data_IF_059841623143
#
_entry.id   IF_059841623143
#
_cell.length_a   1.000
_cell.length_b   1.000
_cell.length_c   1.000
_cell.angle_alpha   90.00
_cell.angle_beta   90.00
_cell.angle_gamma   90.00
#
_symmetry.space_group_name_H-M   'P 1'
#
loop_
_entity.id
_entity.type
_entity.pdbx_description
1 polymer ?
#
# COMPACT_ATOMS: atom_id res chain seq x y z
N UNK A 1 -2.44 -5.49 -3.66
CA UNK A 1 -1.22 -6.08 -3.90
C UNK A 1 -0.39 -5.99 -2.67
N UNK A 2 0.70 -6.81 -2.26
CA UNK A 2 2.03 -6.22 -1.37
C UNK A 2 3.50 -6.24 -1.89
N UNK A 3 4.27 -5.76 -1.09
CA UNK A 3 5.80 -6.07 -1.64
C UNK A 3 6.35 -6.19 -0.45
N UNK A 4 7.42 -7.08 -0.76
CA UNK A 4 8.44 -7.06 0.03
C UNK A 4 9.70 -5.83 0.26
N UNK A 5 9.95 -4.63 0.67
CA UNK A 5 11.05 -4.03 0.04
C UNK A 5 12.11 -3.73 1.29
N UNK A 6 13.51 -3.53 0.56
CA UNK A 6 14.81 -2.93 1.11
C UNK A 6 14.55 -1.72 0.38
N UNK A 7 14.78 -0.46 1.83
CA UNK A 7 15.20 1.08 1.23
C UNK A 7 16.30 1.07 1.23
N UNK A 8 17.11 1.63 0.58
CA UNK A 8 18.45 2.31 1.00
C UNK A 8 18.51 3.80 0.99
N UNK A 9 18.79 4.14 2.07
CA UNK A 9 18.60 5.22 2.20
C UNK A 9 20.29 6.39 2.20
N UNK A 10 21.18 5.69 1.66
CA UNK A 10 22.41 6.22 2.14
C UNK A 10 22.70 7.35 1.14
N UNK A 11 22.07 7.45 -0.06
CA UNK A 11 21.70 9.04 -0.84
C UNK A 11 20.90 9.84 -0.38
N UNK A 12 21.92 11.58 -0.27
CA UNK A 12 20.94 12.12 0.30
C UNK A 12 19.91 12.84 -0.53
N UNK A 13 19.46 12.53 -1.54
CA UNK A 13 18.60 13.14 -2.72
C UNK A 13 17.05 12.39 -2.53
N UNK A 14 17.66 10.84 -2.76
CA UNK A 14 16.79 10.05 -2.92
C UNK A 14 17.05 8.98 -2.29
N UNK A 15 15.87 7.83 -2.20
CA UNK A 15 15.49 6.30 -1.45
C UNK A 15 15.93 5.37 -2.97
N UNK A 16 16.89 4.84 -2.53
CA UNK A 16 16.72 3.28 -3.75
C UNK A 16 15.89 2.27 -3.20
N UNK A 17 14.84 2.15 -3.37
CA UNK A 17 13.66 1.18 -3.94
C UNK A 17 14.35 0.03 -4.13
N UNK A 18 14.20 -1.10 -3.54
CA UNK A 18 14.30 -2.36 -4.09
C UNK A 18 13.04 -3.50 -3.22
N UNK A 19 12.33 -4.28 -4.75
CA UNK A 19 11.08 -4.61 -4.04
C UNK A 19 11.27 -6.28 -4.73
N UNK A 20 10.21 -7.24 -4.04
CA UNK A 20 10.02 -8.15 -4.07
C UNK A 20 8.82 -8.47 -4.30
N UNK A 21 7.73 -8.63 -5.63
CA UNK A 21 6.12 -9.03 -5.05
C UNK A 21 6.14 -9.97 -4.10
N UNK A 22 5.20 -10.32 -2.80
CA UNK A 22 4.82 -10.96 -2.27
C UNK A 22 4.44 -12.17 -2.74
N UNK A 23 3.96 -12.29 -3.90
CA UNK A 23 3.60 -13.68 -4.89
C UNK A 23 4.80 -14.33 -5.05
N UNK A 24 5.82 -13.93 -5.01
CA UNK A 24 7.05 -14.82 -4.78
C UNK A 24 7.45 -15.13 -3.50
N UNK A 25 7.28 -14.59 -2.40
CA UNK A 25 7.17 -14.76 -0.65
C UNK A 25 7.09 -16.70 -0.89
N UNK A 26 7.57 -17.29 -1.51
CA UNK A 26 7.16 -18.43 -1.26
C UNK A 26 7.88 -19.59 0.13
N UNK A 27 7.51 -20.30 1.16
CA UNK A 27 8.17 -20.39 1.91
C UNK A 27 9.64 -21.71 1.23
N UNK A 28 10.32 -21.93 1.93
CA UNK A 28 12.21 -22.47 1.36
C UNK A 28 12.68 -21.91 0.09
N UNK A 29 12.42 -21.02 -0.76
CA UNK A 29 12.61 -20.70 -2.03
C UNK A 29 14.13 -19.02 -1.45
N UNK A 30 14.84 -19.25 -1.83
CA UNK A 30 15.67 -18.09 -1.69
C UNK A 30 15.73 -17.51 -2.99
N UNK A 31 15.50 -16.07 -2.62
CA UNK A 31 15.30 -14.92 -3.50
C UNK A 31 16.22 -13.86 -3.93
N UNK A 32 17.30 -13.53 -4.66
CA UNK A 32 18.30 -12.66 -4.69
C UNK A 32 17.43 -10.79 -4.75
N UNK A 33 17.39 -10.18 -4.16
CA UNK A 33 17.21 -8.67 -3.41
C UNK A 33 17.62 -7.71 -4.99
N UNK A 34 16.81 -7.47 -5.83
CA UNK A 34 17.47 -6.82 -6.87
C UNK A 34 18.42 -5.77 -6.76
N UNK A 35 19.54 -5.96 -7.48
CA UNK A 35 20.45 -4.49 -7.38
C UNK A 35 21.00 -4.67 -5.90
N UNK A 36 21.21 -5.44 -5.40
CA UNK A 36 21.58 -5.55 -3.74
C UNK A 36 22.42 -6.79 -3.87
N UNK A 37 23.57 -6.87 -2.54
CA UNK A 37 24.00 -8.54 -2.19
C UNK A 37 23.19 -8.80 -1.24
N UNK A 38 22.24 -8.92 -1.31
CA UNK A 38 21.31 -9.50 -0.51
C UNK A 38 20.51 -9.98 -0.84
N UNK A 39 20.09 -11.33 -0.17
CA UNK A 39 19.17 -12.61 -0.53
C UNK A 39 18.05 -12.99 0.40
N UNK A 40 16.98 -13.66 0.28
CA UNK A 40 15.94 -13.37 1.38
C UNK A 40 15.42 -15.35 1.07
N UNK A 41 15.11 -15.65 2.26
CA UNK A 41 14.45 -17.03 2.01
C UNK A 41 13.08 -17.20 2.89
N UNK A 42 11.95 -17.24 2.46
CA UNK A 42 10.89 -16.64 3.45
C UNK A 42 10.96 -17.94 4.08
N UNK A 43 10.51 -18.34 5.52
CA UNK A 43 10.52 -19.28 6.26
C UNK A 43 9.24 -19.10 6.77
N UNK A 44 8.36 -18.17 6.51
CA UNK A 44 6.84 -18.45 7.14
C UNK A 44 5.98 -17.60 6.37
N UNK A 45 4.73 -18.33 5.40
CA UNK A 45 4.20 -16.75 5.14
C UNK A 45 2.68 -17.13 5.22
N UNK A 46 1.73 -15.87 6.04
CA UNK A 46 0.56 -16.04 5.98
C UNK A 46 -0.20 -14.55 5.20
N UNK A 47 -1.37 -15.32 4.49
CA UNK A 47 -2.08 -14.23 3.33
C UNK A 47 -2.79 -13.60 4.59
N UNK A 48 -3.37 -13.83 5.60
CA UNK A 48 -3.56 -13.20 6.69
C UNK A 48 -3.31 -13.62 8.30
N UNK A 49 -3.06 -12.37 9.20
CA UNK A 49 -2.82 -12.54 10.11
C UNK A 49 -3.09 -11.51 11.11
N UNK A 50 -3.31 -11.99 12.81
CA UNK A 50 -3.18 -10.74 13.62
C UNK A 50 -1.74 -10.57 14.46
N UNK A 51 -1.63 -9.45 13.89
CA UNK A 51 -0.20 -8.82 14.67
C UNK A 51 -0.28 -8.35 16.31
N UNK A 52 -0.18 -9.18 17.53
CA UNK A 52 -0.39 -8.53 18.60
C UNK A 52 0.75 -8.85 19.73
N UNK A 53 0.99 -8.46 20.75
CA UNK A 53 1.81 -8.92 21.77
C UNK A 53 1.73 -10.33 22.34
N UNK A 54 2.30 -11.35 22.85
CA UNK A 54 2.29 -12.34 23.64
C UNK A 54 1.50 -12.22 24.64
N UNK A 55 0.28 -12.80 24.78
CA UNK A 55 -0.68 -13.17 25.94
C UNK A 55 -0.23 -14.43 26.25
N UNK A 56 -0.35 -14.68 28.03
CA UNK A 56 -0.53 -15.83 27.98
C UNK A 56 -1.79 -17.03 27.64
N UNK A 57 -0.62 -17.83 26.65
CA UNK A 57 -2.34 -18.90 26.73
C UNK A 57 -2.77 -18.81 25.14
N UNK A 58 -1.67 -17.72 24.27
CA UNK A 58 -2.35 -17.71 22.62
C UNK A 58 -1.16 -18.92 21.78
N UNK A 59 -1.86 -19.68 21.35
CA UNK A 59 -0.94 -20.67 20.37
C UNK A 59 -0.25 -19.84 19.39
N UNK A 60 0.46 -18.72 19.65
CA UNK A 60 0.74 -17.42 18.63
C UNK A 60 2.05 -18.01 17.98
N UNK A 61 2.79 -17.40 17.36
CA UNK A 61 4.18 -18.06 16.19
C UNK A 61 5.00 -16.62 16.38
N UNK A 62 6.30 -16.96 16.91
CA UNK A 62 7.33 -15.82 17.15
C UNK A 62 8.67 -16.84 16.72
N UNK A 63 9.16 -16.89 15.57
CA UNK A 63 10.39 -17.29 14.83
C UNK A 63 11.27 -16.04 14.80
N UNK A 64 10.96 -15.30 14.62
CA UNK A 64 11.84 -13.96 14.45
C UNK A 64 12.96 -13.94 15.51
N UNK A 65 14.19 -13.84 14.97
CA UNK A 65 15.65 -13.63 15.43
C UNK A 65 16.10 -12.26 15.56
N UNK A 66 15.52 -11.23 14.85
CA UNK A 66 15.83 -10.11 14.80
C UNK A 66 14.91 -9.18 14.76
N UNK A 67 14.90 -7.97 15.02
CA UNK A 67 14.01 -6.88 14.44
C UNK A 67 12.83 -6.30 15.44
N UNK A 68 11.86 -5.53 15.42
CA UNK A 68 11.22 -5.43 16.14
C UNK A 68 9.97 -6.41 16.76
N UNK A 69 10.35 -7.48 16.20
CA UNK A 69 9.63 -8.41 16.74
C UNK A 69 10.48 -9.08 17.87
N UNK A 70 11.42 -9.21 17.60
CA UNK A 70 12.11 -9.89 18.85
C UNK A 70 12.35 -8.50 20.46
N UNK A 71 12.47 -7.51 20.05
CA UNK A 71 12.66 -6.48 20.61
C UNK A 71 11.14 -5.69 21.67
N UNK A 72 10.34 -5.89 20.89
CA UNK A 72 8.65 -5.72 21.41
C UNK A 72 8.09 -6.68 21.64
N UNK A 73 8.19 -8.32 21.70
CA UNK A 73 8.06 -9.50 22.06
C UNK A 73 6.41 -9.81 21.23
N UNK A 74 6.57 -9.26 19.52
CA UNK A 74 5.49 -9.25 18.77
C UNK A 74 5.53 -10.41 18.41
N UNK A 75 3.86 -11.24 17.78
CA UNK A 75 3.42 -12.89 17.90
C UNK A 75 3.08 -12.37 15.92
N UNK A 76 2.46 -13.32 15.65
CA UNK A 76 1.74 -13.60 14.85
C UNK A 76 0.63 -14.72 14.93
N UNK A 77 -0.65 -14.37 15.07
CA UNK A 77 -1.74 -15.73 15.08
C UNK A 77 -2.46 -15.55 13.35
N UNK A 78 -2.23 -16.65 13.02
CA UNK A 78 -2.59 -16.88 11.84
C UNK A 78 -4.35 -17.09 11.81
N UNK A 79 -4.80 -16.38 10.31
CA UNK A 79 -6.41 -16.09 10.33
C UNK A 79 -6.84 -16.48 9.01
N UNK A 80 -7.41 -17.21 8.81
CA UNK A 80 -8.28 -17.35 7.25
C UNK A 80 -8.39 -16.14 6.55
N UNK A 81 -7.44 -16.45 5.24
CA UNK A 81 -7.92 -15.53 4.12
C UNK A 81 -9.37 -14.70 4.05
N UNK A 82 -10.25 -13.92 4.03
CA UNK A 82 -10.91 -13.26 3.92
C UNK A 82 -11.21 -12.63 2.17
N UNK A 83 -12.55 -12.64 1.71
CA UNK A 83 -12.66 -11.78 0.23
C UNK A 83 -14.12 -11.23 0.37
N UNK A 84 -14.00 -10.22 1.81
CA UNK A 84 -14.66 -9.60 1.36
C UNK A 84 -14.31 -8.49 1.39
N UNK A 85 -15.35 -7.70 0.63
CA UNK A 85 -14.93 -6.20 -0.08
C UNK A 85 -14.16 -4.85 1.33
N UNK A 86 -14.92 -5.38 2.26
CA UNK A 86 -14.50 -4.38 3.78
C UNK A 86 -13.64 -4.70 4.61
N UNK A 87 -12.66 -6.06 4.02
CA UNK A 87 -11.76 -6.43 4.90
C UNK A 87 -10.40 -6.22 4.36
N UNK A 88 -9.68 -6.07 5.17
CA UNK A 88 -8.57 -6.05 4.67
C UNK A 88 -7.49 -7.11 4.66
N UNK A 89 -6.88 -8.29 4.51
CA UNK A 89 -6.09 -8.94 4.86
C UNK A 89 -5.16 -8.41 5.34
N UNK A 90 -4.48 -9.03 6.99
CA UNK A 90 -3.02 -8.63 7.25
C UNK A 90 -2.32 -9.49 6.73
N UNK A 91 -1.07 -9.54 5.65
CA UNK A 91 0.02 -10.34 5.46
C UNK A 91 0.68 -10.19 6.18
N UNK A 92 1.54 -11.43 7.05
CA UNK A 92 2.43 -11.22 8.00
C UNK A 92 3.29 -12.70 7.08
N UNK A 93 5.13 -12.09 7.03
CA UNK A 93 6.02 -13.11 6.76
C UNK A 93 7.39 -13.14 7.50
N UNK A 94 7.62 -14.18 7.89
CA UNK A 94 8.87 -14.28 8.34
C UNK A 94 9.70 -14.89 7.64
N UNK A 95 10.97 -13.81 7.21
CA UNK A 95 12.03 -13.74 6.81
C UNK A 95 12.96 -13.38 6.38
N UNK A 96 14.21 -14.87 6.44
CA UNK A 96 15.31 -14.40 6.64
C UNK A 96 16.22 -13.87 5.50
N UNK A 97 17.30 -12.83 6.17
CA UNK A 97 17.74 -12.26 4.78
C UNK A 97 19.27 -12.97 4.89
N UNK A 98 20.16 -13.00 3.66
CA UNK A 98 20.93 -13.51 3.94
C UNK A 98 22.13 -12.16 3.31
N UNK A 99 23.54 -12.56 3.76
CA UNK A 99 24.49 -11.66 2.81
C UNK A 99 25.10 -12.50 2.11
N UNK A 100 25.41 -12.72 0.94
CA UNK A 100 26.10 -14.21 0.45
C UNK A 100 25.64 -15.24 1.08
N UNK A 101 26.58 -16.06 2.01
CA UNK A 101 26.44 -17.18 2.19
C UNK A 101 25.38 -16.94 3.74
N UNK A 102 25.82 -15.71 4.13
CA UNK A 102 25.96 -15.56 5.84
C UNK A 102 24.52 -15.40 6.28
N UNK A 103 23.77 -15.64 7.06
CA UNK A 103 22.38 -15.25 7.73
C UNK A 103 22.44 -14.12 8.38
N UNK A 104 21.87 -13.32 8.46
CA UNK A 104 21.90 -12.13 9.24
C UNK A 104 20.68 -12.76 10.13
N UNK A 105 19.73 -13.65 10.37
CA UNK A 105 18.78 -13.69 10.69
C UNK A 105 17.31 -14.01 10.16
N UNK A 106 16.21 -13.63 10.89
CA UNK A 106 14.96 -13.43 10.71
C UNK A 106 14.20 -12.70 11.09
N UNK A 107 13.69 -11.87 10.38
CA UNK A 107 12.62 -10.73 10.70
C UNK A 107 11.05 -10.90 10.19
N UNK A 108 10.26 -10.52 11.40
CA UNK A 108 8.99 -10.50 10.68
C UNK A 108 8.55 -9.34 10.13
N UNK A 109 7.64 -9.20 9.19
CA UNK A 109 7.59 -8.06 8.31
C UNK A 109 6.00 -8.46 8.08
N UNK A 110 5.31 -7.23 8.05
CA UNK A 110 3.64 -7.11 7.59
C UNK A 110 3.43 -6.10 7.08
N UNK A 111 2.59 -6.39 6.38
CA UNK A 111 1.90 -4.55 6.03
C UNK A 111 1.23 -3.71 6.91
N UNK A 112 0.64 -4.49 8.10
CA UNK A 112 0.53 -3.27 9.12
C UNK A 112 1.54 -2.49 10.22
N UNK A 113 3.01 -2.89 9.69
CA UNK A 113 4.55 -2.79 10.71
C UNK A 113 4.92 -1.43 10.35
N UNK A 114 4.09 -1.26 9.41
CA UNK A 114 5.90 0.21 8.71
C UNK A 114 4.77 1.40 9.14
N UNK A 115 3.60 1.55 9.80
CA UNK A 115 2.94 2.45 10.67
C UNK A 115 3.01 2.52 12.03
N UNK A 116 3.24 1.22 12.38
CA UNK A 116 3.01 1.06 14.15
C UNK A 116 3.95 0.86 14.70
N UNK A 117 5.29 0.94 14.07
CA UNK A 117 6.48 -0.16 14.11
C UNK A 117 7.90 1.03 13.85
N UNK A 118 8.48 1.25 14.40
CA UNK A 118 10.00 1.52 13.83
C UNK A 118 10.31 1.28 12.77
N UNK A 119 11.31 1.91 12.15
CA UNK A 119 11.50 1.13 10.86
C UNK A 119 13.01 0.10 11.32
N UNK A 120 13.12 -0.87 10.20
CA UNK A 120 13.60 -2.32 11.07
C UNK A 120 14.67 -2.09 9.89
N UNK A 121 15.57 -2.44 10.46
CA UNK A 121 17.29 -2.28 9.65
C UNK A 121 18.23 -3.54 9.43
N UNK A 122 18.39 -3.99 8.18
CA UNK A 122 19.53 -5.00 7.80
C UNK A 122 20.53 -4.52 7.69
N UNK A 123 21.58 -5.06 8.51
CA UNK A 123 23.28 -4.19 8.08
C UNK A 123 23.89 -5.54 6.98
N UNK A 124 24.54 -4.85 6.23
CA UNK A 124 25.56 -5.99 5.20
C UNK A 124 26.81 -5.44 5.50
N UNK A 125 27.14 -4.57 6.30
CA UNK A 125 28.39 -4.17 6.65
C UNK A 125 28.65 -2.57 6.24
N UNK A 126 28.19 -2.85 4.88
CA UNK A 126 28.57 -1.20 4.11
C UNK A 126 27.59 -0.44 3.74
N UNK A 127 26.29 -1.03 4.03
CA UNK A 127 24.90 -0.48 4.01
C UNK A 127 24.40 -1.02 5.07
N UNK A 128 22.78 0.05 5.43
CA UNK A 128 22.05 -0.36 5.61
C UNK A 128 20.83 -0.35 4.90
N UNK A 129 19.97 -1.39 4.89
CA UNK A 129 18.81 -1.32 4.43
C UNK A 129 17.51 -1.20 5.29
N UNK A 130 16.27 -0.79 5.29
CA UNK A 130 14.87 -0.45 5.62
C UNK A 130 14.14 -1.95 4.88
N UNK A 131 13.91 -2.80 5.62
CA UNK A 131 12.72 -3.86 5.22
C UNK A 131 11.75 -3.29 6.04
N UNK A 132 10.58 -3.81 4.83
CA UNK A 132 9.29 -3.18 5.46
C UNK A 132 8.20 -4.46 4.04
N UNK A 133 7.32 -4.85 5.04
CA UNK A 133 5.98 -5.29 3.67
C UNK A 133 5.34 -4.11 4.19
N UNK A 134 4.59 -3.74 2.43
CA UNK A 134 4.08 -2.92 2.40
C UNK A 134 2.75 -2.98 1.27
N UNK A 135 1.89 -2.32 1.22
CA UNK A 135 0.99 -2.44 -0.31
C UNK A 135 1.36 -1.78 -1.72
N UNK A 136 2.05 -2.33 -2.39
CA UNK A 136 2.65 -2.19 -3.75
C UNK A 136 1.80 -0.80 -3.80
N UNK A 137 3.28 0.36 -4.20
CA UNK A 137 3.14 1.91 -4.69
C UNK A 137 3.33 1.74 -6.25
N UNK A 138 2.12 2.47 -6.43
CA UNK A 138 2.66 2.70 -8.34
C UNK A 138 2.54 4.20 -8.13
N UNK A 139 3.99 4.66 -9.34
CA UNK A 139 4.50 5.75 -9.69
C UNK A 139 3.86 6.88 -10.77
N UNK A 140 3.31 7.15 -11.20
CA UNK A 140 2.55 8.11 -11.75
C UNK A 140 3.52 9.47 -12.18
N UNK A 141 3.69 10.30 -13.72
CA UNK A 141 4.11 10.96 -14.00
C UNK A 141 3.81 12.34 -13.81
N UNK A 142 2.38 12.70 -12.94
CA UNK A 142 1.74 13.64 -12.21
C UNK A 142 1.68 13.37 -11.11
N UNK A 143 1.60 14.96 -10.03
CA UNK A 143 1.37 15.28 -8.87
C UNK A 143 0.09 16.10 -8.58
N UNK A 144 -0.48 15.89 -7.86
CA UNK A 144 -1.47 16.63 -7.47
C UNK A 144 -1.45 17.30 -6.08
N UNK A 145 -1.49 18.59 -6.38
CA UNK A 145 -1.51 19.14 -4.54
C UNK A 145 -2.59 19.78 -4.62
N UNK A 146 -3.02 19.92 -3.24
CA UNK A 146 -4.37 20.82 -2.55
C UNK A 146 -4.30 22.29 -2.84
N UNK A 147 -4.74 22.51 -3.13
CA UNK A 147 -4.88 24.09 -3.25
C UNK A 147 -6.11 24.56 -2.29
N UNK A 148 -7.20 24.19 -1.72
CA UNK A 148 -8.26 24.42 -1.19
C UNK A 148 -9.26 23.33 -0.89
N UNK A 149 -9.22 23.28 0.80
CA UNK A 149 -10.51 22.37 0.81
C UNK A 149 -11.27 22.73 2.03
N UNK A 150 -12.51 23.00 1.27
CA UNK A 150 -13.99 22.80 1.90
C UNK A 150 -14.43 22.20 2.36
N UNK A 151 -14.97 22.05 4.01
CA UNK A 151 -15.85 21.54 4.61
C UNK A 151 -17.18 22.21 4.77
N UNK A 152 -18.64 21.64 4.21
CA UNK A 152 -19.48 22.70 4.39
C UNK A 152 -20.37 21.79 5.56
N UNK A 153 -21.15 22.21 6.66
CA UNK A 153 -21.53 21.62 7.85
C UNK A 153 -22.94 21.81 7.72
N UNK A 154 -23.81 20.82 8.19
CA UNK A 154 -25.48 21.43 8.39
C UNK A 154 -25.52 22.44 8.98
N UNK A 155 -26.62 23.08 9.39
CA UNK A 155 -26.29 24.48 9.78
C UNK A 155 -27.04 23.84 11.42
N UNK A 156 -26.71 24.31 12.54
CA UNK A 156 -26.40 24.05 13.87
C UNK A 156 -25.96 22.39 14.06
N UNK A 157 -25.16 21.69 13.62
CA UNK A 157 -24.51 20.52 13.51
C UNK A 157 -23.06 20.34 13.30
N UNK A 158 -22.16 18.99 13.98
CA UNK A 158 -21.39 19.34 13.56
C UNK A 158 -21.35 18.31 12.02
N UNK A 159 -22.53 17.61 11.67
CA UNK A 159 -22.42 16.26 10.26
C UNK A 159 -22.01 17.10 8.96
N UNK A 160 -21.18 16.55 8.26
CA UNK A 160 -20.74 17.35 7.34
C UNK A 160 -21.60 16.99 6.54
N UNK A 161 -22.07 18.00 5.19
CA UNK A 161 -22.64 18.07 4.03
C UNK A 161 -22.07 17.91 3.10
N UNK A 162 -20.95 18.24 2.70
CA UNK A 162 -20.27 18.48 1.65
C UNK A 162 -19.10 18.62 1.76
N UNK A 163 -17.84 18.10 0.98
CA UNK A 163 -16.80 18.37 1.02
C UNK A 163 -16.09 18.17 -0.50
N UNK A 164 -15.31 19.47 -0.33
CA UNK A 164 -14.76 19.89 -1.60
C UNK A 164 -12.98 19.72 -1.39
N UNK A 165 -12.73 19.61 -2.85
CA UNK A 165 -11.19 19.71 -3.01
C UNK A 165 -10.72 20.81 -4.24
N UNK A 166 -10.24 21.64 -3.90
CA UNK A 166 -9.58 22.38 -5.35
C UNK A 166 -8.04 21.99 -5.67
N UNK A 167 -7.94 21.02 -6.36
CA UNK A 167 -6.67 20.44 -6.76
C UNK A 167 -5.77 20.54 -8.09
N UNK A 168 -4.44 21.21 -7.70
CA UNK A 168 -3.52 21.48 -9.08
C UNK A 168 -2.97 19.90 -9.40
N UNK A 169 -2.85 19.50 -10.63
CA UNK A 169 -2.44 18.72 -11.24
C UNK A 169 -1.24 18.85 -12.18
N UNK A 170 -0.58 18.75 -12.14
CA UNK A 170 1.14 19.01 -12.36
C UNK A 170 1.10 17.81 -13.33
N UNK A 171 1.79 17.66 -14.47
CA UNK A 171 2.53 16.40 -15.15
C UNK A 171 3.30 16.83 -15.52
N UNK A 172 4.61 15.48 -16.04
CA UNK A 172 5.76 16.51 -16.99
C UNK A 172 5.95 16.58 -17.83
N UNK A 173 4.86 16.48 -18.90
CA UNK A 173 4.46 17.33 -20.22
C UNK A 173 3.33 18.68 -19.53
N UNK A 174 3.39 19.61 -19.72
CA UNK A 174 2.85 20.62 -18.89
C UNK A 174 1.55 20.62 -19.91
N UNK A 175 1.43 20.40 -20.94
CA UNK A 175 0.18 20.55 -21.90
C UNK A 175 -1.16 19.97 -21.26
N UNK A 176 -0.60 18.79 -20.14
CA UNK A 176 -1.87 18.47 -19.50
C UNK A 176 -1.94 19.03 -17.87
N UNK A 177 -1.52 19.88 -17.83
CA UNK A 177 -1.46 20.88 -16.46
C UNK A 177 -3.07 21.17 -16.89
N UNK A 178 -3.86 20.86 -15.38
CA UNK A 178 -5.16 21.22 -15.36
C UNK A 178 -5.29 21.39 -13.30
N UNK A 179 -6.49 22.26 -13.46
CA UNK A 179 -7.23 22.69 -11.83
C UNK A 179 -8.29 21.86 -11.95
N UNK A 180 -8.67 21.28 -10.74
CA UNK A 180 -9.77 20.38 -10.57
C UNK A 180 -10.81 20.68 -9.49
N UNK A 181 -11.72 20.34 -9.89
CA UNK A 181 -12.96 20.72 -8.50
C UNK A 181 -13.16 19.51 -8.26
N UNK A 182 -13.17 18.83 -7.20
CA UNK A 182 -13.05 17.56 -6.41
C UNK A 182 -14.56 17.32 -5.28
N UNK A 183 -15.16 16.72 -5.26
CA UNK A 183 -16.32 16.59 -4.54
C UNK A 183 -17.28 15.45 -4.22
N UNK A 184 -18.25 15.38 -3.70
CA UNK A 184 -19.13 14.56 -3.64
C UNK A 184 -19.86 14.29 -4.99
N UNK A 185 -19.91 12.90 -5.44
CA UNK A 185 -20.52 12.65 -6.46
C UNK A 185 -19.66 13.17 -8.19
N UNK A 186 -18.30 14.35 -7.77
CA UNK A 186 -18.13 14.46 -9.20
C UNK A 186 -16.34 14.23 -8.89
N UNK A 187 -16.27 13.25 -9.43
CA UNK A 187 -14.62 12.62 -9.48
C UNK A 187 -13.84 13.02 -11.02
N UNK A 188 -12.43 13.82 -10.47
CA UNK A 188 -11.44 14.13 -10.96
C UNK A 188 -10.80 12.63 -12.08
N UNK A 189 -11.21 12.57 -13.62
CA UNK A 189 -10.85 11.22 -14.02
C UNK A 189 -9.97 12.55 -14.78
N UNK A 190 -8.62 11.46 -14.38
CA UNK A 190 -6.96 11.94 -15.03
C UNK A 190 -6.23 10.82 -15.35
N UNK A 191 -5.74 10.59 -16.50
CA UNK A 191 -4.81 9.36 -17.24
C UNK A 191 -5.42 8.34 -16.89
N UNK A 192 -6.76 7.88 -17.00
CA UNK A 192 -7.48 7.01 -17.03
C UNK A 192 -7.64 6.18 -15.35
N UNK A 193 -7.11 7.27 -14.54
CA UNK A 193 -7.98 7.01 -13.18
C UNK A 193 -8.86 7.83 -12.81
N UNK A 194 -9.37 7.54 -11.86
CA UNK A 194 -10.84 8.21 -11.31
C UNK A 194 -9.89 8.55 -9.76
N UNK A 195 -10.15 9.89 -9.69
CA UNK A 195 -10.01 10.02 -8.06
C UNK A 195 -11.46 10.49 -7.27
N UNK A 196 -11.78 9.91 -6.47
CA UNK A 196 -12.86 10.38 -5.59
C UNK A 196 -12.58 11.02 -4.17
N UNK A 197 -13.33 11.85 -3.93
CA UNK A 197 -13.29 12.50 -2.24
C UNK A 197 -13.84 11.48 -1.14
N UNK A 198 -12.72 10.57 -0.40
CA UNK A 198 -13.29 9.69 0.55
C UNK A 198 -13.31 10.13 1.70
N UNK A 199 -11.72 10.82 2.10
CA UNK A 199 -12.13 11.73 3.35
C UNK A 199 -10.92 12.63 3.48
N UNK A 200 -10.66 13.29 4.84
CA UNK A 200 -9.58 14.60 5.08
C UNK A 200 -9.14 14.00 6.44
N UNK A 201 -7.73 14.83 5.90
CA UNK A 201 -7.26 14.57 8.07
C UNK A 201 -6.95 15.86 8.47
N UNK A 202 -5.87 15.99 9.53
CA UNK A 202 -5.22 17.10 10.13
C UNK A 202 -5.82 18.50 9.87
N UNK A 203 -7.19 18.23 10.29
CA UNK A 203 -8.11 19.58 10.49
C UNK A 203 -7.71 20.27 8.93
N UNK A 204 -8.61 19.24 8.33
CA UNK A 204 -8.91 20.26 6.79
C UNK A 204 -7.59 20.61 6.27
N UNK A 205 -6.90 20.01 6.24
CA UNK A 205 -5.56 20.64 5.41
C UNK A 205 -4.64 19.62 4.40
N UNK A 206 -5.82 18.26 4.83
CA UNK A 206 -5.19 17.01 4.00
C UNK A 206 -6.47 16.46 3.68
N UNK A 207 -6.46 16.14 2.24
CA UNK A 207 -7.26 15.65 1.39
C UNK A 207 -7.36 14.12 0.96
N UNK A 208 -7.94 13.21 1.30
CA UNK A 208 -7.72 11.85 0.99
C UNK A 208 -8.26 11.67 0.01
N UNK A 209 -8.03 10.92 -1.39
CA UNK A 209 -8.80 10.27 -2.33
C UNK A 209 -9.05 8.97 -2.25
N UNK A 210 -9.45 8.35 -2.80
CA UNK A 210 -10.29 7.10 -3.35
C UNK A 210 -9.61 7.03 -4.76
N UNK A 211 -8.65 6.18 -5.31
CA UNK A 211 -8.19 6.69 -6.71
C UNK A 211 -8.75 4.58 -7.46
N UNK A 212 -9.16 4.61 -8.51
CA UNK A 212 -9.98 3.59 -8.96
C UNK A 212 -9.36 3.87 -10.68
N UNK A 213 -8.82 2.31 -11.17
CA UNK A 213 -8.88 2.22 -12.20
C UNK A 213 -9.80 1.32 -13.31
N UNK A 214 -10.48 1.86 -13.62
CA UNK A 214 -11.13 1.28 -14.31
C UNK A 214 -11.03 0.55 -15.81
N UNK A 215 -10.51 -0.38 -16.26
CA UNK A 215 -10.54 -0.65 -17.50
C UNK A 215 -11.56 -1.07 -18.03
N UNK A 216 -12.61 -1.55 -17.62
CA UNK A 216 -13.97 -1.95 -18.53
C UNK A 216 -15.01 -1.27 -18.68
N UNK A 217 -14.60 0.25 -17.94
CA UNK A 217 -15.84 1.27 -18.16
C UNK A 217 -16.82 1.48 -19.66
N UNK A 218 -16.41 1.31 -20.66
CA UNK A 218 -16.69 0.84 -22.17
C UNK A 218 -18.11 0.34 -21.92
N UNK A 219 -17.66 -1.11 -21.48
CA UNK A 219 -18.26 -2.11 -20.99
C UNK A 219 -20.39 -2.24 -21.44
N UNK A 220 -20.27 -1.55 -20.35
CA UNK A 220 -21.70 -0.79 -20.22
C UNK A 220 -22.52 -0.28 -21.46
N UNK A 221 -21.96 0.78 -21.66
CA UNK A 221 -22.20 1.62 -22.84
C UNK A 221 -22.34 0.50 -24.74
N UNK A 222 -21.47 -0.39 -25.07
CA UNK A 222 -21.45 -1.16 -25.82
C UNK A 222 -22.60 -2.11 -25.45
N UNK A 223 -23.01 -2.43 -24.12
CA UNK A 223 -24.01 -3.38 -24.15
C UNK A 223 -25.23 -2.28 -23.94
N UNK A 224 -25.77 -1.15 -24.02
CA UNK A 224 -26.60 -0.74 -23.77
C UNK A 224 -26.75 -0.47 -25.63
N UNK A 225 -25.73 -0.27 -26.53
CA UNK A 225 -25.70 0.38 -27.82
C UNK A 225 -26.44 -1.58 -28.71
N UNK A 226 -25.60 -2.43 -28.21
CA UNK A 226 -25.37 -3.59 -28.96
C UNK A 226 -27.31 -4.24 -28.70
N UNK A 227 -27.89 -3.55 -27.44
CA UNK A 227 -29.26 -4.29 -26.86
C UNK A 227 -30.30 -3.05 -27.87
N UNK A 228 -29.87 -1.72 -27.99
CA UNK A 228 -30.79 -1.03 -28.51
C UNK A 228 -30.43 -1.56 -30.31
N UNK A 229 -29.62 -1.89 -30.83
CA UNK A 229 -29.21 -2.69 -32.33
C UNK A 229 -30.09 -4.28 -32.42
N UNK A 230 -30.02 -4.45 -31.32
CA UNK A 230 -30.96 -5.83 -31.29
C UNK A 230 -32.37 -5.63 -31.38
N UNK A 231 -33.06 -4.26 -30.80
CA UNK A 231 -34.22 -4.01 -31.09
C UNK A 231 -34.84 -3.36 -32.06
N UNK A 232 -33.77 -2.71 -33.07
CA UNK A 232 -33.96 -2.29 -34.13
C UNK A 232 -34.08 -3.12 -35.28
N UNK A 233 -33.57 -4.72 -34.87
CA UNK A 233 -33.60 -5.60 -36.01
C UNK A 233 -34.56 -6.86 -35.57
N UNK A 234 -35.45 -6.09 -35.18
CA UNK A 234 -36.41 -7.14 -34.53
C UNK A 234 -38.23 -6.63 -34.85
#
# INVERSE_FOLDING_TARGET
>A
ENELVFIDRSHPEHDSVHTIPASLLKPGKRIDVPNTPLSIRTVRYHGNAEIGRATSGSPAESIATRGAAVRMGIIVNPKPETYSEDEINTVAAFVEVFNGEDSQGIWLVSNVMDERFPPQMVDNGNRSYEIALRFTRYYYPFEIALIDFKHEKYPGTEVPFNFSSEVKVTHQDSTKNQKALIYMNHPLRYEGLTFFQASFANQDKTSIFQVVRNPGWLLPYLSVLLMGLGMCVQ
#
